data_IF_183362156280
#
_entry.id   IF_183362156280
#
_cell.length_a   1.000
_cell.length_b   1.000
_cell.length_c   1.000
_cell.angle_alpha   90.00
_cell.angle_beta   90.00
_cell.angle_gamma   90.00
#
_symmetry.space_group_name_H-M   'P 1'
#
loop_
_entity.id
_entity.type
_entity.pdbx_description
1 polymer ?
#
# COMPACT_ATOMS: atom_id res chain seq x y z
N UNK A 1 5.28 -17.37 -9.53
CA UNK A 1 5.54 -16.54 -8.72
C UNK A 1 4.82 -15.83 -7.99
N UNK A 2 3.76 -15.89 -6.77
CA UNK A 2 3.03 -15.28 -6.96
C UNK A 2 2.88 -13.42 -7.14
N UNK A 3 1.90 -12.83 -8.11
CA UNK A 3 2.52 -11.83 -8.49
C UNK A 3 1.52 -10.95 -7.87
N UNK A 4 1.51 -9.88 -7.62
CA UNK A 4 0.66 -8.68 -6.71
C UNK A 4 -0.71 -8.71 -7.85
N UNK A 5 -0.66 -8.35 -9.14
CA UNK A 5 -1.84 -8.35 -9.85
C UNK A 5 -2.63 -9.52 -9.84
N UNK A 6 -2.23 -10.90 -9.86
CA UNK A 6 -2.82 -12.12 -9.56
C UNK A 6 -3.66 -12.05 -7.76
N UNK A 7 -3.19 -11.58 -7.02
CA UNK A 7 -4.03 -11.57 -5.55
C UNK A 7 -4.64 -10.28 -5.92
N UNK A 8 -4.92 -9.11 -6.89
CA UNK A 8 -5.12 -8.13 -6.64
C UNK A 8 -6.56 -8.56 -7.34
N UNK A 9 -6.60 -9.33 -8.60
CA UNK A 9 -7.47 -9.62 -9.13
C UNK A 9 -8.91 -10.95 -8.33
N UNK A 10 -8.01 -11.70 -7.66
CA UNK A 10 -8.52 -12.53 -6.80
C UNK A 10 -9.28 -11.96 -5.44
N UNK A 11 -8.90 -10.82 -4.82
CA UNK A 11 -9.43 -10.34 -3.62
C UNK A 11 -10.80 -9.28 -4.65
N UNK A 12 -10.61 -8.99 -5.62
CA UNK A 12 -11.74 -8.22 -6.24
C UNK A 12 -12.69 -9.36 -6.41
N UNK A 13 -12.22 -10.80 -6.93
CA UNK A 13 -13.49 -11.59 -7.11
C UNK A 13 -13.78 -12.17 -5.99
N UNK A 14 -13.15 -12.12 -4.50
CA UNK A 14 -13.68 -12.38 -3.71
C UNK A 14 -14.79 -11.80 -2.96
N UNK A 15 -14.32 -10.58 -3.27
CA UNK A 15 -15.24 -9.18 -2.71
C UNK A 15 -16.69 -9.30 -3.21
N UNK A 16 -16.21 -9.44 -4.80
CA UNK A 16 -17.75 -9.70 -5.54
C UNK A 16 -18.55 -10.88 -5.12
N UNK A 17 -18.30 -11.71 -5.07
CA UNK A 17 -18.59 -12.93 -4.85
C UNK A 17 -19.56 -12.96 -3.37
N UNK A 18 -18.82 -12.36 -2.15
CA UNK A 18 -19.48 -11.80 -1.16
C UNK A 18 -20.53 -10.74 -1.12
N UNK A 19 -20.45 -10.13 -1.92
CA UNK A 19 -21.41 -9.37 -2.18
C UNK A 19 -22.82 -8.83 -2.50
N UNK A 20 -23.62 -8.39 -2.22
CA UNK A 20 -24.94 -7.93 -2.71
C UNK A 20 -24.91 -6.54 -3.22
N UNK A 21 -23.91 -6.57 -4.42
CA UNK A 21 -23.83 -5.55 -5.26
C UNK A 21 -24.44 -5.52 -6.64
N UNK A 22 -25.26 -4.39 -7.30
CA UNK A 22 -25.62 -4.54 -8.25
C UNK A 22 -24.68 -4.80 -9.60
N UNK A 23 -25.78 -5.77 -10.21
CA UNK A 23 -24.57 -6.59 -11.67
C UNK A 23 -23.79 -5.52 -12.40
N UNK A 24 -24.41 -4.48 -12.34
CA UNK A 24 -23.47 -3.45 -13.28
C UNK A 24 -22.22 -2.78 -12.77
N UNK A 25 -22.51 -2.35 -11.37
CA UNK A 25 -21.41 -1.82 -10.21
C UNK A 25 -20.68 -2.97 -10.36
N UNK A 26 -20.86 -4.60 -9.58
CA UNK A 26 -19.92 -5.56 -9.93
C UNK A 26 -19.20 -5.45 -11.13
N UNK A 27 -19.78 -5.37 -12.54
CA UNK A 27 -18.81 -5.83 -13.65
C UNK A 27 -17.83 -4.41 -13.85
N UNK A 28 -17.87 -3.31 -13.22
CA UNK A 28 -17.56 -2.65 -13.13
C UNK A 28 -16.14 -2.60 -12.38
N UNK A 29 -16.20 -2.87 -11.16
CA UNK A 29 -15.52 -3.13 -10.11
C UNK A 29 -14.49 -4.10 -10.62
N UNK A 30 -15.02 -5.58 -11.85
CA UNK A 30 -14.38 -6.60 -12.16
C UNK A 30 -13.37 -6.05 -12.90
N UNK A 31 -13.91 -4.95 -14.51
CA UNK A 31 -13.08 -4.16 -15.09
C UNK A 31 -11.84 -3.63 -14.37
N UNK A 32 -12.05 -2.62 -13.06
CA UNK A 32 -11.21 -2.21 -13.03
C UNK A 32 -10.00 -2.78 -12.54
N UNK A 33 -9.79 -4.27 -12.05
CA UNK A 33 -9.22 -5.49 -11.90
C UNK A 33 -8.95 -6.23 -13.04
N UNK A 34 -9.41 -6.09 -13.98
CA UNK A 34 -8.53 -6.54 -15.31
C UNK A 34 -7.94 -5.16 -15.99
N UNK A 35 -8.26 -4.18 -16.08
CA UNK A 35 -7.45 -2.77 -16.64
C UNK A 35 -5.84 -2.72 -15.45
N UNK A 36 -6.39 -3.19 -14.28
CA UNK A 36 -5.04 -3.46 -13.71
C UNK A 36 -3.98 -4.26 -13.72
N UNK A 37 -4.47 -5.76 -13.82
CA UNK A 37 -3.70 -7.02 -14.52
C UNK A 37 -3.16 -6.58 -15.92
N UNK A 38 -3.63 -5.58 -16.85
CA UNK A 38 -2.93 -5.76 -18.48
C UNK A 38 -2.20 -4.68 -18.31
N UNK A 39 -2.64 -3.63 -16.79
CA UNK A 39 -1.48 -2.60 -17.39
C UNK A 39 -0.31 -2.69 -16.62
N UNK A 40 -0.38 -3.76 -15.07
CA UNK A 40 0.45 -4.59 -14.59
C UNK A 40 1.43 -5.23 -15.18
N UNK A 41 0.97 -5.87 -16.34
CA UNK A 41 1.58 -6.51 -17.40
C UNK A 41 2.69 -5.65 -18.31
N UNK A 42 1.89 -5.18 -18.85
CA UNK A 42 2.49 -3.94 -19.75
C UNK A 42 3.78 -3.46 -18.87
N UNK A 43 3.18 -2.84 -17.75
CA UNK A 43 4.13 -2.15 -17.01
C UNK A 43 5.67 -2.83 -16.64
N UNK A 44 5.52 -3.85 -16.52
CA UNK A 44 6.86 -5.23 -16.32
C UNK A 44 7.72 -5.11 -17.71
N UNK A 45 6.58 -5.24 -18.70
CA UNK A 45 7.44 -5.38 -20.23
C UNK A 45 8.12 -4.02 -20.40
N UNK A 46 7.48 -2.81 -20.30
CA UNK A 46 7.77 -1.51 -20.84
C UNK A 46 8.91 -0.94 -20.95
N UNK A 47 9.74 -1.03 -19.53
CA UNK A 47 11.39 -0.78 -19.71
C UNK A 47 12.14 -2.02 -19.65
N UNK A 48 12.03 -2.63 -20.89
CA UNK A 48 13.84 -3.16 -21.05
C UNK A 48 15.26 -2.56 -21.09
N UNK A 49 14.88 -1.58 -19.96
CA UNK A 49 16.35 -1.09 -19.37
C UNK A 49 17.74 -1.81 -19.25
N UNK A 50 18.61 -2.04 -19.68
CA UNK A 50 19.68 -2.03 -19.72
C UNK A 50 20.41 -1.68 -18.00
N UNK A 51 19.32 -1.83 -16.87
CA UNK A 51 19.72 -1.58 -15.48
C UNK A 51 21.05 -2.45 -15.16
N UNK A 52 22.06 -1.93 -15.88
CA UNK A 52 22.98 -2.67 -15.79
C UNK A 52 23.22 -3.05 -14.15
N UNK A 53 24.81 -3.56 -14.01
CA UNK A 53 25.17 -3.87 -12.23
C UNK A 53 25.03 -2.67 -11.53
N UNK A 54 23.87 -2.01 -10.91
CA UNK A 54 23.61 -0.90 -10.08
C UNK A 54 23.40 -1.56 -8.52
N UNK A 55 24.25 -2.30 -8.45
CA UNK A 55 24.45 -2.14 -6.73
C UNK A 55 24.13 -1.43 -5.80
N UNK A 56 22.52 -0.79 -5.52
CA UNK A 56 22.65 0.22 -4.41
C UNK A 56 23.40 0.01 -3.55
N UNK A 57 24.16 0.88 -2.78
CA UNK A 57 25.04 0.62 -2.00
C UNK A 57 24.01 0.44 -0.82
N UNK A 58 23.72 -0.70 0.12
CA UNK A 58 23.27 -1.43 0.41
C UNK A 58 23.67 -0.53 2.34
N UNK A 59 24.39 0.31 2.32
CA UNK A 59 24.87 0.90 3.28
C UNK A 59 23.86 1.76 3.91
N UNK A 60 23.94 3.32 2.78
CA UNK A 60 23.02 3.92 2.46
C UNK A 60 21.24 3.56 2.33
N UNK A 61 21.49 2.68 2.08
CA UNK A 61 19.62 2.16 2.31
C UNK A 61 19.22 1.67 3.60
N UNK A 62 20.41 1.05 4.05
CA UNK A 62 20.09 0.56 5.91
C UNK A 62 20.17 1.62 7.17
N UNK A 63 20.96 3.01 6.71
CA UNK A 63 21.29 3.73 7.64
C UNK A 63 19.33 4.79 7.18
N UNK A 64 18.99 4.52 6.15
CA UNK A 64 17.89 5.99 6.09
C UNK A 64 16.64 4.66 6.45
N UNK A 65 16.80 3.03 6.37
CA UNK A 65 16.25 2.44 7.27
C UNK A 65 15.50 2.58 8.39
N UNK A 66 17.31 2.80 9.23
CA UNK A 66 16.90 2.57 10.71
C UNK A 66 16.43 4.49 10.89
N UNK A 67 16.84 5.26 10.51
CA UNK A 67 16.49 6.25 10.51
C UNK A 67 14.37 6.47 10.48
N UNK A 68 14.19 6.25 9.60
CA UNK A 68 12.69 6.12 9.71
C UNK A 68 12.14 4.72 10.33
N UNK A 69 12.78 3.91 11.02
CA UNK A 69 12.19 2.98 12.37
C UNK A 69 12.28 3.81 13.40
N UNK A 70 13.40 4.35 13.52
CA UNK A 70 13.49 4.99 15.03
C UNK A 70 12.41 6.36 15.35
N UNK A 71 12.53 7.08 13.91
CA UNK A 71 11.37 7.94 14.21
C UNK A 71 10.08 7.71 14.30
N UNK A 72 9.71 6.72 13.57
CA UNK A 72 7.96 6.06 13.52
C UNK A 72 8.20 5.37 15.09
N UNK A 73 9.08 4.86 15.75
CA UNK A 73 9.45 4.27 17.14
C UNK A 73 9.23 5.00 18.27
N UNK A 74 9.57 6.31 17.75
CA UNK A 74 9.55 7.57 19.12
C UNK A 74 8.47 7.59 18.87
N UNK A 75 7.83 8.08 17.73
CA UNK A 75 6.58 9.02 17.47
C UNK A 75 5.24 8.21 18.03
N UNK A 76 5.22 6.35 18.25
CA UNK A 76 4.38 6.05 18.38
C UNK A 76 4.48 5.93 19.96
N UNK A 77 5.79 6.36 20.52
CA UNK A 77 6.11 5.93 22.41
C UNK A 77 5.32 7.45 22.44
N UNK A 78 5.36 8.67 21.48
CA UNK A 78 5.19 10.12 22.47
C UNK A 78 3.67 10.12 22.01
N UNK A 79 3.15 9.62 20.96
CA UNK A 79 1.48 8.71 21.00
C UNK A 79 0.91 8.47 21.79
N UNK A 80 1.31 7.76 22.53
CA UNK A 80 0.53 6.63 23.28
C UNK A 80 0.96 7.42 25.28
N UNK A 81 2.11 7.92 25.70
CA UNK A 81 2.23 9.17 26.05
C UNK A 81 1.26 9.82 26.36
N UNK A 82 0.87 10.69 25.18
CA UNK A 82 0.08 12.05 25.38
C UNK A 82 -1.48 11.79 25.29
N UNK A 83 -1.59 10.45 24.44
CA UNK A 83 -2.99 9.92 24.62
C UNK A 83 -3.45 9.75 26.25
N UNK A 84 -2.73 9.42 27.21
CA UNK A 84 -2.87 8.80 28.35
C UNK A 84 -3.28 7.55 29.00
N UNK A 85 -3.20 6.47 27.88
CA UNK A 85 -3.87 5.47 27.58
C UNK A 85 -3.44 4.29 26.51
N UNK A 86 -4.49 3.19 26.15
CA UNK A 86 -3.72 2.55 25.02
C UNK A 86 -4.83 2.26 24.34
N UNK A 87 -4.87 3.06 23.47
CA UNK A 87 -5.99 3.32 22.34
C UNK A 87 -6.45 1.39 21.95
N UNK A 88 -5.37 0.45 21.91
CA UNK A 88 -6.32 -0.91 21.69
C UNK A 88 -7.23 -1.26 22.85
N UNK A 89 -7.03 -0.68 24.12
CA UNK A 89 -7.75 -1.10 25.16
C UNK A 89 -9.39 -0.59 25.49
N UNK A 90 -8.78 1.08 25.17
CA UNK A 90 -9.75 2.07 25.19
C UNK A 90 -9.69 2.33 23.88
N UNK A 91 -11.14 2.19 23.30
CA UNK A 91 -11.26 2.90 21.77
C UNK A 91 -11.48 4.15 21.48
N UNK A 92 -12.04 4.79 22.66
CA UNK A 92 -12.55 6.24 23.21
C UNK A 92 -11.40 7.05 23.12
N UNK A 93 -10.26 6.43 23.79
CA UNK A 93 -8.81 7.37 23.59
C UNK A 93 -8.04 7.90 22.05
N UNK A 94 -8.72 6.81 21.46
CA UNK A 94 -7.91 7.07 19.42
C UNK A 94 -8.23 9.14 19.21
N UNK A 95 -9.70 9.15 20.04
CA UNK A 95 -10.06 10.60 19.83
C UNK A 95 -8.73 11.72 20.37
N UNK A 96 -7.92 11.31 21.07
CA UNK A 96 -7.05 12.01 21.70
C UNK A 96 -5.51 11.90 21.03
N UNK A 97 -5.40 10.99 20.05
CA UNK A 97 -4.25 10.68 19.21
C UNK A 97 -3.71 11.60 18.81
N UNK A 98 -2.80 12.40 18.62
CA UNK A 98 -2.41 13.40 18.01
C UNK A 98 -1.74 12.99 16.38
N UNK A 99 -2.85 13.71 15.25
CA UNK A 99 -3.30 12.87 13.75
C UNK A 99 -1.38 13.40 13.22
N UNK A 100 -0.46 14.03 13.28
CA UNK A 100 0.99 14.22 13.25
C UNK A 100 1.23 12.91 13.62
N UNK A 101 1.53 12.75 14.91
CA UNK A 101 2.31 11.80 15.45
C UNK A 101 1.77 10.41 14.67
N UNK A 102 0.85 9.93 15.10
CA UNK A 102 0.46 8.86 14.39
C UNK A 102 0.65 8.71 13.10
N UNK A 103 0.71 9.56 11.88
CA UNK A 103 1.30 9.82 10.89
C UNK A 103 2.50 9.80 10.44
N UNK A 104 3.46 9.89 11.16
CA UNK A 104 4.68 9.63 11.53
C UNK A 104 5.36 8.44 12.11
N UNK A 105 4.24 7.74 12.79
CA UNK A 105 4.07 6.39 13.76
C UNK A 105 4.39 5.28 12.32
N UNK A 106 3.74 5.39 11.39
CA UNK A 106 3.68 5.16 9.79
C UNK A 106 5.04 5.05 9.32
N UNK A 107 5.64 5.40 9.70
CA UNK A 107 7.25 5.43 9.03
C UNK A 107 8.07 4.73 9.58
N UNK A 108 7.51 3.83 10.42
CA UNK A 108 8.02 2.13 11.08
C UNK A 108 8.00 1.56 10.35
N UNK A 109 6.30 1.67 9.89
CA UNK A 109 5.89 0.41 8.31
C UNK A 109 7.02 0.40 7.41
N UNK A 110 7.49 1.61 6.79
CA UNK A 110 8.25 1.51 5.88
C UNK A 110 10.22 1.27 5.90
N UNK A 111 10.34 2.39 7.24
CA UNK A 111 11.81 1.74 8.40
C UNK A 111 11.84 0.30 8.23
N UNK A 112 11.07 -0.72 8.22
CA UNK A 112 11.29 -1.84 9.06
C UNK A 112 11.39 -2.90 7.69
N UNK A 113 10.22 -2.36 6.67
CA UNK A 113 10.39 -3.42 5.46
C UNK A 113 11.54 -3.11 4.68
N UNK A 114 12.05 -1.76 4.69
CA UNK A 114 13.56 -1.45 4.05
C UNK A 114 14.87 -2.33 4.74
N UNK A 115 14.71 -2.09 5.87
CA UNK A 115 15.77 -2.61 6.79
C UNK A 115 15.58 -4.48 6.63
N UNK A 116 14.41 -5.07 6.58
CA UNK A 116 14.50 -6.75 6.02
C UNK A 116 14.78 -7.07 4.85
N UNK A 117 14.41 -5.75 3.48
CA UNK A 117 14.47 -6.04 2.34
C UNK A 117 16.58 -5.46 2.50
N UNK A 118 17.25 -4.99 3.27
CA UNK A 118 18.63 -4.76 2.93
C UNK A 118 19.15 -5.77 4.25
N UNK A 119 19.38 -6.01 4.80
CA UNK A 119 19.69 -6.80 5.87
C UNK A 119 19.86 -8.58 5.45
N UNK A 120 20.37 -9.11 5.64
CA UNK A 120 20.31 -10.96 6.01
C UNK A 120 20.36 -11.07 7.24
N UNK A 121 19.12 -10.39 7.22
CA UNK A 121 18.20 -11.35 9.11
C UNK A 121 17.80 -12.79 8.60
N UNK A 122 17.90 -13.56 9.57
CA UNK A 122 17.74 -15.40 9.44
C UNK A 122 16.07 -14.70 9.63
N UNK A 123 15.42 -16.04 8.52
CA UNK A 123 14.01 -15.76 8.38
C UNK A 123 13.09 -16.02 10.18
N UNK A 124 13.58 -16.81 11.05
CA UNK A 124 13.25 -17.26 11.88
C UNK A 124 12.81 -15.44 12.98
N UNK A 125 14.22 -15.03 13.29
CA UNK A 125 14.14 -13.51 13.27
C UNK A 125 13.22 -12.47 12.40
N UNK A 126 13.37 -12.90 11.34
CA UNK A 126 12.71 -11.71 10.59
C UNK A 126 10.63 -11.92 10.74
N UNK A 127 10.48 -13.53 11.58
CA UNK A 127 9.05 -13.32 11.58
C UNK A 127 8.60 -12.97 13.15
N UNK A 128 9.97 -13.49 13.90
CA UNK A 128 9.59 -13.05 15.19
C UNK A 128 9.72 -11.16 15.15
N UNK A 129 10.68 -10.39 14.72
CA UNK A 129 10.58 -9.09 14.71
C UNK A 129 9.11 -8.86 13.97
N UNK A 130 8.75 -9.26 12.81
CA UNK A 130 7.52 -8.75 12.47
C UNK A 130 6.56 -8.80 13.30
N UNK A 131 5.95 -10.01 13.93
CA UNK A 131 5.17 -10.17 15.03
C UNK A 131 5.46 -9.12 16.53
N UNK A 132 6.57 -8.98 16.93
CA UNK A 132 7.10 -8.23 18.08
C UNK A 132 6.36 -6.36 17.82
N UNK A 133 6.88 -6.33 16.22
CA UNK A 133 6.42 -5.12 15.75
C UNK A 133 4.93 -4.78 15.23
N UNK A 134 4.76 -5.83 15.39
CA UNK A 134 2.97 -5.82 14.40
C UNK A 134 2.23 -5.83 16.04
N UNK A 135 2.46 -6.68 17.07
CA UNK A 135 2.02 -6.38 18.37
C UNK A 135 2.12 -5.00 18.58
N UNK A 136 3.09 -4.31 19.17
CA UNK A 136 3.75 -2.66 19.16
C UNK A 136 2.58 -1.81 18.36
N UNK A 137 2.96 -1.76 17.10
CA UNK A 137 1.44 -1.10 16.34
C UNK A 137 0.35 -0.85 16.43
N UNK A 138 0.10 -2.52 17.02
CA UNK A 138 -1.60 -2.83 17.48
C UNK A 138 -1.94 -2.02 19.21
N UNK A 139 -0.84 -1.39 19.26
CA UNK A 139 -0.88 -0.96 20.95
C UNK A 139 -2.22 0.65 20.55
N UNK A 140 -1.78 0.96 19.35
CA UNK A 140 -2.45 2.35 18.49
C UNK A 140 -3.66 1.84 17.78
N UNK A 141 -4.38 0.70 17.94
CA UNK A 141 -5.59 0.25 17.74
C UNK A 141 -6.32 0.28 16.32
N UNK A 142 -5.30 0.60 15.64
CA UNK A 142 -5.32 0.10 14.23
C UNK A 142 -4.56 -1.10 13.31
N UNK A 143 -6.09 -1.94 12.79
CA UNK A 143 -5.62 -2.81 12.48
C UNK A 143 -5.06 -2.67 10.94
N UNK A 144 -5.37 -1.65 10.14
CA UNK A 144 -4.79 -1.66 9.26
C UNK A 144 -3.30 -1.67 8.66
N UNK A 145 -3.09 -0.59 9.70
CA UNK A 145 -1.25 -0.74 9.34
C UNK A 145 -0.25 -1.72 10.33
N UNK A 146 -1.50 -3.02 10.98
CA UNK A 146 -1.15 -4.33 11.31
C UNK A 146 -0.79 -5.05 9.91
N UNK A 147 -1.77 -4.75 9.82
CA UNK A 147 -2.22 -5.63 8.17
C UNK A 147 -0.94 -5.13 7.39
N UNK A 148 -0.70 -4.10 7.02
CA UNK A 148 0.50 -3.53 6.13
C UNK A 148 1.55 -3.73 6.68
N UNK A 149 1.72 -3.71 7.86
CA UNK A 149 3.05 -4.53 8.18
C UNK A 149 3.23 -5.69 8.24
N UNK A 150 2.83 -6.57 8.39
CA UNK A 150 2.60 -7.99 8.30
C UNK A 150 2.58 -8.69 6.85
N UNK A 151 1.79 -7.57 6.07
CA UNK A 151 1.58 -8.25 4.76
C UNK A 151 3.13 -7.66 3.76
N UNK A 152 3.62 -6.58 4.10
CA UNK A 152 4.66 -6.04 3.63
C UNK A 152 6.04 -6.57 3.84
N UNK A 153 6.24 -7.01 5.05
CA UNK A 153 7.45 -7.67 5.68
C UNK A 153 7.24 -9.44 5.29
N UNK A 154 5.89 -9.70 4.85
CA UNK A 154 5.95 -10.79 3.89
C UNK A 154 6.19 -10.93 2.53
N UNK A 155 5.99 -9.52 1.61
CA UNK A 155 6.21 -9.57 0.52
C UNK A 155 7.90 -9.45 0.27
N UNK A 156 8.20 -8.63 1.28
CA UNK A 156 9.68 -8.81 1.01
C UNK A 156 10.35 -10.02 1.23
N UNK A 157 10.23 -10.69 2.31
CA UNK A 157 11.28 -12.13 2.38
C UNK A 157 10.94 -13.15 1.18
N UNK A 158 9.20 -13.05 0.96
CA UNK A 158 9.21 -13.62 -0.29
C UNK A 158 9.79 -13.26 -1.90
N UNK A 159 9.61 -12.11 -1.86
CA UNK A 159 10.51 -11.50 -2.95
C UNK A 159 12.41 -11.70 -2.55
N UNK A 160 12.58 -11.67 -1.53
CA UNK A 160 13.80 -11.98 -1.67
C UNK A 160 14.72 -13.38 -1.80
N UNK A 161 13.07 -14.31 -1.72
CA UNK A 161 14.15 -15.67 -2.11
C UNK A 161 13.73 -16.73 -0.57
N UNK A 162 13.36 -15.79 0.16
CA UNK A 162 13.28 -16.62 1.71
C UNK A 162 12.33 -17.74 2.38
N UNK A 163 11.55 -17.42 1.51
CA UNK A 163 10.26 -18.06 1.93
C UNK A 163 9.61 -18.81 0.56
N UNK A 164 9.10 -20.28 1.11
CA UNK A 164 8.84 -21.22 -0.12
C UNK A 164 7.12 -20.35 -0.29
N UNK A 165 6.50 -20.60 -1.66
CA UNK A 165 4.77 -20.71 -1.55
C UNK A 165 4.22 -21.26 -0.93
N UNK A 166 4.36 -22.42 -0.12
CA UNK A 166 3.47 -23.33 0.75
C UNK A 166 3.87 -22.17 2.00
N UNK A 167 4.72 -21.89 2.20
CA UNK A 167 4.45 -20.99 3.77
C UNK A 167 3.87 -19.57 3.40
N UNK A 168 4.50 -19.15 2.51
CA UNK A 168 3.22 -17.62 2.06
C UNK A 168 1.68 -18.10 2.15
N UNK A 169 1.39 -19.15 1.92
CA UNK A 169 -0.11 -19.45 2.31
C UNK A 169 -0.17 -20.17 3.45
N UNK A 170 0.42 -20.91 4.50
CA UNK A 170 0.50 -21.04 5.76
C UNK A 170 0.59 -19.47 6.72
N UNK A 171 1.34 -18.47 6.27
CA UNK A 171 1.40 -17.48 6.89
C UNK A 171 0.32 -16.82 6.35
N UNK A 172 -0.14 -16.88 5.23
CA UNK A 172 -1.63 -16.01 5.11
C UNK A 172 -2.65 -16.73 5.56
N UNK A 173 -2.69 -17.95 5.66
CA UNK A 173 -4.00 -18.38 6.91
C UNK A 173 -3.73 -17.61 8.21
N UNK A 174 -2.34 -17.63 8.68
CA UNK A 174 -2.23 -17.38 10.26
C UNK A 174 -2.60 -15.83 10.60
N UNK A 175 -2.82 -15.03 9.06
CA UNK A 175 -3.09 -13.29 9.51
C UNK A 175 -4.72 -13.38 9.10
N UNK A 176 -4.87 -14.39 8.50
CA UNK A 176 -6.45 -14.28 8.46
C UNK A 176 -6.98 -15.23 9.77
N UNK A 177 -6.61 -16.02 10.52
CA UNK A 177 -7.26 -16.55 11.45
C UNK A 177 -7.30 -15.72 12.85
N UNK A 178 -5.47 -14.52 12.51
CA UNK A 178 -5.47 -13.76 13.75
C UNK A 178 -7.05 -12.44 13.96
N UNK A 179 -7.20 -11.87 12.49
CA UNK A 179 -8.11 -11.25 12.21
C UNK A 179 -8.89 -11.49 12.13
N UNK A 180 -9.60 -12.65 12.16
CA UNK A 180 -10.67 -13.57 12.30
C UNK A 180 -11.19 -13.28 14.03
N UNK A 181 -9.93 -13.93 14.24
CA UNK A 181 -10.33 -13.85 16.01
C UNK A 181 -10.35 -12.44 16.84
N UNK A 182 -9.96 -11.92 16.26
CA UNK A 182 -9.61 -10.09 16.81
C UNK A 182 -11.53 -9.62 16.16
N UNK A 183 -11.80 -10.02 15.36
CA UNK A 183 -12.90 -9.85 14.63
C UNK A 183 -14.11 -10.38 15.17
N UNK A 184 -14.24 -11.46 15.67
CA UNK A 184 -15.13 -11.93 16.51
C UNK A 184 -15.10 -11.58 18.41
N UNK A 185 -13.89 -11.07 18.71
CA UNK A 185 -13.67 -11.00 20.18
C UNK A 185 -14.62 -9.62 20.26
N UNK A 186 -14.47 -8.93 19.26
CA UNK A 186 -14.99 -7.46 18.94
C UNK A 186 -16.26 -7.76 19.16
N UNK A 187 -16.79 -8.14 18.30
CA UNK A 187 -18.76 -8.82 18.21
C UNK A 187 -19.09 -9.24 19.42
N UNK A 188 -18.07 -10.12 19.64
CA UNK A 188 -18.88 -10.37 21.63
C UNK A 188 -19.10 -9.39 22.17
N UNK A 189 -17.75 -8.16 22.05
CA UNK A 189 -17.89 -7.61 23.26
C UNK A 189 -18.80 -6.25 23.01
N UNK A 190 -19.50 -6.28 21.83
CA UNK A 190 -20.76 -5.31 21.03
C UNK A 190 -21.90 -5.65 20.76
N UNK A 191 -22.18 -7.05 21.30
CA UNK A 191 -23.65 -8.10 21.54
C UNK A 191 -23.93 -8.03 20.33
N UNK A 192 -23.38 -7.78 19.06
CA UNK A 192 -23.36 -8.01 17.70
C UNK A 192 -23.42 -9.43 17.13
N UNK A 193 -24.69 -9.92 16.70
CA UNK A 193 -24.65 -11.29 16.19
C UNK A 193 -24.59 -11.42 14.79
N UNK A 194 -23.26 -12.02 14.24
CA UNK A 194 -23.07 -11.89 13.03
C UNK A 194 -21.59 -12.26 12.59
N UNK A 195 -21.51 -12.97 10.90
CA UNK A 195 -20.10 -12.81 10.65
C UNK A 195 -19.41 -11.89 10.60
N UNK A 196 -18.07 -11.35 11.36
CA UNK A 196 -17.24 -9.87 10.83
C UNK A 196 -16.77 -10.02 9.38
N UNK A 197 -16.42 -10.96 8.76
CA UNK A 197 -15.83 -10.48 7.51
C UNK A 197 -16.65 -9.95 6.54
N UNK A 198 -18.05 -11.47 6.39
CA UNK A 198 -18.75 -11.26 5.63
C UNK A 198 -19.70 -10.01 5.98
N UNK A 199 -19.48 -9.00 7.22
CA UNK A 199 -20.37 -7.92 7.23
C UNK A 199 -19.68 -6.69 6.74
N UNK A 200 -18.38 -7.15 7.08
CA UNK A 200 -17.14 -6.07 6.11
C UNK A 200 -17.16 -6.00 5.10
N UNK A 201 -17.18 -6.77 4.30
CA UNK A 201 -17.24 -7.07 2.55
C UNK A 201 -18.42 -6.63 2.06
N UNK A 202 -19.58 -6.78 2.70
CA UNK A 202 -20.97 -6.34 2.64
C UNK A 202 -21.44 -4.34 2.94
N UNK A 203 -20.56 -4.14 3.87
CA UNK A 203 -20.52 -2.90 4.34
C UNK A 203 -19.59 -2.07 3.22
N UNK A 204 -18.59 -2.66 2.85
CA UNK A 204 -17.46 -1.84 1.94
C UNK A 204 -18.27 -1.78 0.96
N UNK A 205 -18.78 -2.94 0.31
CA UNK A 205 -19.39 -2.85 -0.83
C UNK A 205 -20.72 -2.65 -1.26
N UNK A 206 -21.90 -2.02 -0.38
CA UNK A 206 -23.00 -1.71 -0.64
C UNK A 206 -22.76 0.04 -0.23
N UNK A 207 -21.62 0.14 0.38
CA UNK A 207 -21.04 1.70 0.21
C UNK A 207 -20.36 1.94 -1.26
N UNK A 208 -19.72 1.25 -1.76
CA UNK A 208 -19.44 1.38 -3.18
C UNK A 208 -20.68 1.11 -4.40
N UNK A 209 -21.42 0.70 -3.95
CA UNK A 209 -22.95 0.30 -5.13
C UNK A 209 -23.30 1.84 -4.35
N UNK A 210 -23.79 2.09 -3.43
CA UNK A 210 -24.54 3.37 -3.49
C UNK A 210 -23.76 4.52 -4.23
N UNK A 211 -22.24 4.81 -4.14
CA UNK A 211 -21.50 5.85 -4.72
C UNK A 211 -21.73 5.92 -6.14
N UNK A 212 -21.71 4.39 -6.60
CA UNK A 212 -21.75 3.89 -7.94
C UNK A 212 -23.27 4.44 -8.64
N UNK A 213 -23.81 4.37 -7.80
CA UNK A 213 -25.79 4.21 -7.93
C UNK A 213 -25.99 5.85 -8.23
N UNK A 214 -25.40 6.86 -7.04
CA UNK A 214 -26.25 7.86 -6.83
C UNK A 214 -24.93 8.83 -6.69
N UNK A 215 -23.78 8.65 -6.67
CA UNK A 215 -22.85 9.85 -6.56
C UNK A 215 -21.30 9.40 -7.64
N UNK A 216 -21.62 9.09 -8.56
CA UNK A 216 -20.79 8.88 -9.84
C UNK A 216 -20.72 10.35 -10.99
N UNK A 217 -19.02 10.87 -10.30
CA UNK A 217 -18.68 11.94 -11.21
C UNK A 217 -19.48 13.39 -10.18
N UNK A 218 -19.71 12.95 -8.89
CA UNK A 218 -20.15 14.21 -8.27
C UNK A 218 -19.11 15.10 -7.15
N UNK A 219 -17.96 14.36 -6.80
CA UNK A 219 -16.96 14.74 -5.93
C UNK A 219 -16.30 15.41 -6.61
N UNK A 220 -15.83 15.85 -7.92
CA UNK A 220 -15.31 16.15 -8.78
C UNK A 220 -13.52 16.68 -8.32
N UNK A 221 -13.11 15.45 -8.07
CA UNK A 221 -12.27 15.45 -6.96
C UNK A 221 -11.62 15.89 -5.42
N UNK A 222 -12.70 16.40 -4.83
CA UNK A 222 -12.91 16.68 -3.40
C UNK A 222 -12.35 15.15 -2.65
N UNK A 223 -12.48 14.51 -3.14
CA UNK A 223 -12.04 13.13 -1.68
C UNK A 223 -10.17 13.01 -2.01
N UNK A 224 -10.42 13.10 -3.58
CA UNK A 224 -8.44 13.31 -3.37
C UNK A 224 -7.58 14.23 -2.49
N UNK A 225 -8.46 15.50 -3.18
CA UNK A 225 -7.82 17.03 -2.73
C UNK A 225 -8.14 16.88 -0.95
N UNK A 226 -8.90 16.65 -0.26
CA UNK A 226 -9.59 16.30 0.94
C UNK A 226 -8.57 15.49 1.50
N UNK A 227 -8.10 14.50 0.97
CA UNK A 227 -6.81 13.42 1.33
C UNK A 227 -5.70 14.06 2.64
N UNK A 228 -5.24 15.33 1.16
CA UNK A 228 -4.21 15.82 1.90
C UNK A 228 -4.63 17.26 2.38
N UNK A 229 -5.34 17.54 2.37
CA UNK A 229 -5.64 18.91 2.66
C UNK A 229 -6.30 18.82 4.30
N UNK A 230 -6.42 17.99 4.57
CA UNK A 230 -7.26 17.71 5.89
C UNK A 230 -6.57 17.45 6.98
N UNK A 231 -4.98 17.41 6.57
CA UNK A 231 -3.82 17.18 7.50
C UNK A 231 -3.32 18.95 7.86
N UNK A 232 -3.54 19.57 6.96
CA UNK A 232 -2.86 20.89 6.94
C UNK A 232 -4.44 21.72 7.47
N UNK A 233 -5.31 20.94 8.40
CA UNK A 233 -6.46 21.68 8.99
C UNK A 233 -8.08 22.35 8.06
N UNK A 234 -7.30 22.41 6.41
CA UNK A 234 -7.91 23.04 5.53
C UNK A 234 -9.57 22.21 4.86
N UNK A 235 -9.18 21.13 5.23
CA UNK A 235 -11.02 20.48 4.98
C UNK A 235 -11.01 19.17 6.46
N UNK A 236 -12.08 19.18 5.77
CA UNK A 236 -12.58 17.46 6.35
C UNK A 236 -12.22 16.21 5.85
N UNK A 237 -11.55 15.16 6.39
CA UNK A 237 -11.45 13.89 6.27
C UNK A 237 -12.05 13.03 5.04
N UNK A 238 -11.59 12.61 4.52
CA UNK A 238 -12.64 12.10 2.90
C UNK A 238 -13.28 11.04 3.19
N UNK A 239 -12.87 10.03 4.65
CA UNK A 239 -13.73 8.73 5.03
C UNK A 239 -15.01 9.73 5.32
N UNK A 240 -14.72 10.90 6.48
CA UNK A 240 -15.74 11.36 7.38
C UNK A 240 -16.47 12.25 6.38
N UNK A 241 -16.11 12.95 5.46
CA UNK A 241 -17.04 13.62 4.18
C UNK A 241 -17.40 12.40 3.61
N UNK A 242 -17.53 11.71 3.22
CA UNK A 242 -18.72 10.45 2.73
C UNK A 242 -19.18 10.13 3.24
N UNK A 243 -19.26 9.47 4.85
CA UNK A 243 -20.15 8.97 5.97
C UNK A 243 -21.15 10.61 5.61
N UNK A 244 -20.49 11.77 6.37
CA UNK A 244 -21.67 13.10 5.96
C UNK A 244 -22.59 12.60 4.62
N UNK A 245 -22.12 12.79 3.76
CA UNK A 245 -22.93 13.01 2.14
C UNK A 245 -23.46 11.67 2.25
N UNK A 246 -23.70 10.63 3.12
CA UNK A 246 -24.33 9.38 3.20
C UNK A 246 -25.37 9.51 4.42
N UNK A 247 -25.51 10.79 4.86
CA UNK A 247 -25.93 11.00 6.29
C UNK A 247 -26.09 10.05 7.49
N UNK A 248 -25.08 9.45 8.05
CA UNK A 248 -24.13 8.63 8.59
C UNK A 248 -22.96 9.60 9.34
N UNK A 249 -24.10 9.85 10.37
CA UNK A 249 -23.45 10.88 11.61
C UNK A 249 -22.38 10.46 12.60
N UNK A 250 -21.80 10.44 12.74
CA UNK A 250 -20.97 10.63 13.88
C UNK A 250 -19.57 9.02 13.99
N UNK A 251 -19.83 8.58 11.93
CA UNK A 251 -18.94 7.75 11.95
C UNK A 251 -18.06 8.24 10.76
N UNK A 252 -17.00 7.19 10.41
CA UNK A 252 -16.07 7.10 9.70
C UNK A 252 -16.16 5.73 8.64
N UNK A 253 -16.60 6.45 7.41
CA UNK A 253 -16.84 5.34 6.08
C UNK A 253 -15.78 5.23 4.93
N UNK A 254 -14.98 4.13 5.33
CA UNK A 254 -14.30 3.80 3.97
C UNK A 254 -14.94 3.73 2.57
N UNK A 255 -14.58 4.14 1.32
CA UNK A 255 -14.83 3.73 0.51
C UNK A 255 -13.44 3.06 -0.10
N UNK A 256 -14.21 2.15 -1.28
CA UNK A 256 -13.49 0.40 -2.04
C UNK A 256 -11.99 1.93 -2.47
N UNK A 257 -11.29 1.66 -2.95
CA UNK A 257 -10.56 2.30 -4.28
C UNK A 257 -10.91 2.59 -4.98
N UNK A 258 -11.81 1.72 -5.64
CA UNK A 258 -12.70 1.82 -6.84
C UNK A 258 -13.72 2.55 -6.58
N UNK A 259 -14.55 2.67 -5.31
CA UNK A 259 -15.31 3.78 -4.93
C UNK A 259 -14.80 5.19 -5.11
N UNK A 260 -13.83 5.20 -4.59
CA UNK A 260 -13.13 6.54 -4.40
C UNK A 260 -12.69 7.48 -5.76
N UNK A 261 -12.78 6.46 -6.38
CA UNK A 261 -12.07 7.13 -7.83
C UNK A 261 -13.54 7.46 -8.92
N UNK A 262 -14.75 6.59 -8.88
CA UNK A 262 -16.14 6.74 -9.28
C UNK A 262 -16.50 8.12 -8.75
N UNK A 263 -16.11 8.30 -7.54
CA UNK A 263 -16.85 9.36 -6.59
C UNK A 263 -16.42 10.82 -7.11
N UNK A 264 -14.94 11.03 -7.24
CA UNK A 264 -14.32 12.23 -7.61
C UNK A 264 -14.59 12.20 -8.72
N UNK A 265 -14.31 10.96 -10.27
CA UNK A 265 -14.15 11.73 -11.44
C UNK A 265 -14.77 10.61 -12.38
N UNK A 266 -15.92 10.24 -11.53
CA UNK A 266 -16.32 8.82 -12.65
C UNK A 266 -16.10 7.85 -12.95
N UNK A 267 -16.78 7.31 -13.85
CA UNK A 267 -16.67 5.52 -14.17
C UNK A 267 -15.12 5.76 -15.25
N UNK A 268 -15.52 6.68 -16.38
CA UNK A 268 -14.41 6.58 -17.57
C UNK A 268 -13.11 6.79 -17.06
N UNK A 269 -12.75 7.17 -15.61
CA UNK A 269 -11.42 7.61 -14.66
C UNK A 269 -10.79 6.36 -14.33
N UNK A 270 -11.95 5.11 -14.37
CA UNK A 270 -11.11 4.02 -13.72
C UNK A 270 -9.80 3.03 -14.60
N UNK A 271 -10.23 3.57 -16.28
CA UNK A 271 -9.08 3.71 -17.51
C UNK A 271 -7.44 4.10 -16.93
N UNK A 272 -7.72 5.89 -16.52
CA UNK A 272 -6.48 6.04 -16.73
C UNK A 272 -6.07 5.25 -14.93
N UNK A 273 -6.51 5.45 -14.02
CA UNK A 273 -6.29 5.95 -12.94
C UNK A 273 -5.19 4.17 -12.94
N UNK A 274 -6.13 2.78 -12.45
CA UNK A 274 -6.15 1.51 -12.59
C UNK A 274 -4.54 0.96 -13.54
N UNK A 275 -4.92 1.90 -14.77
CA UNK A 275 -3.73 2.14 -15.71
C UNK A 275 -2.35 2.75 -16.24
N UNK A 276 -2.40 3.67 -15.12
CA UNK A 276 -1.26 4.24 -14.46
C UNK A 276 -0.53 3.45 -13.17
N UNK A 277 -1.87 3.30 -11.96
CA UNK A 277 -1.35 2.64 -11.05
C UNK A 277 -0.57 1.20 -11.18
N UNK A 278 -1.29 0.24 -11.99
CA UNK A 278 -0.80 -1.12 -12.83
C UNK A 278 0.77 -1.10 -13.82
N UNK A 279 0.72 0.20 -14.59
CA UNK A 279 2.21 0.41 -14.90
C UNK A 279 3.03 0.90 -14.21
N UNK A 280 3.06 1.74 -13.12
CA UNK A 280 4.02 1.81 -12.41
C UNK A 280 4.53 0.93 -11.40
N UNK A 281 3.18 -0.08 -10.73
CA UNK A 281 3.70 -0.99 -10.09
C UNK A 281 4.24 -2.01 -10.84
N UNK A 282 3.46 -2.38 -11.62
CA UNK A 282 4.43 -3.47 -12.86
C UNK A 282 6.02 -3.05 -13.24
N UNK A 283 6.51 -1.64 -13.11
CA UNK A 283 7.82 -1.36 -13.30
C UNK A 283 8.51 -1.13 -11.96
N UNK A 284 8.18 -0.41 -10.91
CA UNK A 284 8.49 -0.90 -9.76
C UNK A 284 9.12 -1.94 -9.08
N UNK A 285 8.06 -3.43 -9.55
CA UNK A 285 8.11 -4.78 -9.25
C UNK A 285 9.57 -5.39 -9.91
N UNK A 286 10.01 -4.75 -11.21
CA UNK A 286 10.76 -5.26 -12.01
C UNK A 286 11.97 -4.76 -11.54
N UNK A 287 11.75 -3.17 -10.90
CA UNK A 287 13.05 -2.65 -10.06
C UNK A 287 13.24 -3.29 -8.60
N UNK A 288 12.67 -4.01 -7.78
CA UNK A 288 12.63 -4.49 -6.62
C UNK A 288 13.17 -5.59 -6.68
N UNK A 289 12.90 -6.84 -7.91
CA UNK A 289 13.75 -7.76 -8.32
C UNK A 289 15.07 -7.52 -8.31
N UNK A 290 15.75 -6.48 -9.35
CA UNK A 290 17.11 -6.36 -9.96
C UNK A 290 17.95 -5.72 -8.59
N UNK A 291 17.17 -4.49 -8.60
CA UNK A 291 18.10 -3.86 -7.17
C UNK A 291 18.19 -4.22 -5.78
N UNK A 292 17.15 -5.06 -5.50
CA UNK A 292 17.02 -4.98 -4.41
C UNK A 292 17.12 -4.02 -3.30
N UNK A 293 17.24 -3.78 -1.76
CA UNK A 293 17.28 -3.05 -0.90
C UNK A 293 16.08 -1.98 -0.86
N UNK A 294 16.25 -0.84 -0.74
CA UNK A 294 14.89 0.16 -0.74
C UNK A 294 13.88 0.02 -1.64
N UNK A 295 14.53 -0.62 -2.88
CA UNK A 295 13.56 -0.67 -4.03
C UNK A 295 12.73 -2.07 -3.84
N UNK A 296 12.80 -2.84 -3.13
CA UNK A 296 12.34 -4.34 -2.55
C UNK A 296 11.50 -3.77 -1.28
N UNK A 297 11.48 -2.81 -0.34
CA UNK A 297 11.15 -2.43 1.03
C UNK A 297 10.03 -1.48 0.61
N UNK A 298 9.72 -1.04 -0.29
CA UNK A 298 8.93 0.01 -0.96
C UNK A 298 8.21 -0.46 -1.44
N UNK A 299 8.70 -1.24 -2.54
CA UNK A 299 8.17 -2.65 -3.21
C UNK A 299 6.86 -3.29 -2.47
N UNK A 300 7.86 -3.78 -1.81
CA UNK A 300 7.07 -4.76 -0.41
C UNK A 300 5.77 -3.81 0.64
N UNK A 301 5.99 -2.28 0.66
CA UNK A 301 4.79 -1.38 1.43
C UNK A 301 3.56 -1.21 0.76
N UNK A 302 3.98 -1.06 -0.72
CA UNK A 302 3.48 -0.59 -1.78
C UNK A 302 2.28 -2.03 -2.28
N UNK A 303 2.70 -3.14 -2.12
CA UNK A 303 1.98 -4.40 -2.47
C UNK A 303 1.18 -4.65 -1.13
N UNK A 304 1.40 -4.32 -0.19
CA UNK A 304 0.50 -4.59 1.01
C UNK A 304 -0.73 -3.06 0.76
N UNK A 305 -0.05 -2.19 0.90
CA UNK A 305 -1.65 -0.79 0.86
C UNK A 305 -2.52 -1.45 -0.85
N UNK A 306 -1.61 -1.70 -1.41
CA UNK A 306 -2.51 -1.82 -3.05
C UNK A 306 -3.67 -3.12 -2.74
N UNK A 307 -3.03 -4.24 -1.69
CA UNK A 307 -4.40 -5.29 -1.36
C UNK A 307 -5.29 -4.95 -0.10
N UNK A 308 -4.62 -4.02 0.36
CA UNK A 308 -5.53 -3.31 2.00
C UNK A 308 -6.21 -1.99 0.87
N UNK A 309 -6.41 -1.86 0.08
CA UNK A 309 -7.21 -0.73 -0.94
C UNK A 309 -8.41 -1.23 -1.70
N UNK A 310 -8.67 -2.63 -1.43
CA UNK A 310 -9.58 -3.28 -2.08
C UNK A 310 -10.29 -2.54 -1.04
N UNK A 311 -10.46 -2.63 0.05
CA UNK A 311 -11.40 -2.60 1.56
C UNK A 311 -11.35 -0.83 1.87
N UNK A 312 -9.74 -0.07 2.03
CA UNK A 312 -10.26 0.72 2.66
C UNK A 312 -9.39 1.94 1.81
N UNK A 313 -9.72 1.95 0.63
CA UNK A 313 -9.26 2.81 -0.67
C UNK A 313 -7.92 3.71 -0.52
N UNK A 314 -7.01 4.15 -1.19
CA UNK A 314 -5.93 5.27 -1.05
C UNK A 314 -6.40 6.37 -0.80
N UNK A 315 -6.66 6.61 0.46
CA UNK A 315 -6.81 8.12 0.58
C UNK A 315 -6.36 8.69 2.01
N UNK A 316 -5.32 7.60 2.97
CA UNK A 316 -4.73 7.94 3.70
C UNK A 316 -3.07 9.14 3.03
N UNK A 317 -3.00 10.27 3.37
CA UNK A 317 -2.16 10.74 3.06
C UNK A 317 -0.77 10.19 3.23
N UNK A 318 -0.40 9.32 4.28
CA UNK A 318 1.01 8.46 4.11
C UNK A 318 0.89 7.43 3.52
N UNK A 319 -0.21 6.90 3.13
CA UNK A 319 -0.26 6.07 1.71
C UNK A 319 0.09 6.68 0.93
N UNK A 320 -0.14 7.62 0.23
CA UNK A 320 0.21 8.65 -0.92
C UNK A 320 1.23 8.84 -0.73
N UNK A 321 1.79 9.13 -0.05
CA UNK A 321 3.30 9.86 0.31
C UNK A 321 4.38 8.58 -0.14
N UNK A 322 4.01 7.21 0.13
CA UNK A 322 4.32 6.19 -0.04
C UNK A 322 4.54 5.76 -1.62
N UNK A 323 3.34 6.35 -2.06
CA UNK A 323 2.69 5.84 -3.80
C UNK A 323 4.00 7.07 -4.29
N UNK A 324 4.19 8.29 -3.90
CA UNK A 324 5.06 9.32 -4.20
C UNK A 324 6.31 9.14 -4.43
N UNK A 325 6.93 8.37 -3.04
CA UNK A 325 8.75 8.07 -2.87
C UNK A 325 8.59 6.92 -3.81
N UNK A 326 7.79 5.86 -4.36
CA UNK A 326 7.87 4.55 -5.18
C UNK A 326 7.83 5.07 -6.85
N UNK A 327 7.15 6.25 -6.83
CA UNK A 327 7.52 7.16 -7.97
C UNK A 327 8.77 7.57 -8.11
N UNK A 328 9.41 8.26 -7.51
CA UNK A 328 10.54 9.55 -7.23
C UNK A 328 11.58 8.10 -7.28
N UNK A 329 11.37 6.90 -6.67
CA UNK A 329 12.63 5.86 -7.25
C UNK A 329 12.37 5.62 -8.78
N UNK A 330 11.29 5.23 -9.06
CA UNK A 330 11.33 4.71 -10.28
C UNK A 330 11.58 6.07 -11.58
N UNK A 331 11.52 7.24 -11.25
CA UNK A 331 12.17 8.41 -12.00
C UNK A 331 13.53 8.45 -12.13
N UNK A 332 14.32 8.36 -10.75
CA UNK A 332 15.98 8.53 -10.15
C UNK A 332 16.12 7.06 -11.28
N UNK A 333 16.17 6.17 -11.40
CA UNK A 333 16.19 5.61 -12.32
C UNK A 333 16.33 5.21 -13.74
N UNK A 334 14.99 5.55 -14.47
CA UNK A 334 15.10 6.12 -15.02
C UNK A 334 15.85 6.99 -16.03
N UNK A 335 16.39 8.44 -15.35
CA UNK A 335 16.96 9.47 -14.84
C UNK A 335 18.52 9.11 -15.36
N UNK A 336 19.06 8.22 -14.10
CA UNK A 336 20.16 7.39 -14.08
C UNK A 336 20.41 6.78 -15.16
N UNK A 337 19.64 5.64 -16.02
CA UNK A 337 19.57 4.79 -17.07
C UNK A 337 19.88 5.86 -18.53
N UNK A 338 19.11 6.71 -18.47
CA UNK A 338 19.39 7.43 -19.84
C UNK A 338 20.53 8.14 -19.58
N UNK A 339 20.84 8.88 -18.75
CA UNK A 339 22.46 9.33 -18.35
C UNK A 339 23.63 8.37 -18.84
N UNK A 340 23.69 6.99 -18.18
CA UNK A 340 24.42 5.80 -19.04
C UNK A 340 24.48 5.60 -20.14
N UNK A 341 23.22 5.30 -20.40
CA UNK A 341 23.24 5.05 -22.24
C UNK A 341 23.70 6.07 -22.88
N UNK A 342 23.68 7.80 -22.25
CA UNK A 342 24.45 9.00 -23.23
C UNK A 342 25.51 8.91 -23.08
N UNK A 343 26.26 8.49 -21.90
CA UNK A 343 27.64 8.04 -22.00
C UNK A 343 28.78 6.99 -22.25
N UNK A 344 27.82 6.25 -22.65
CA UNK A 344 28.27 5.02 -23.09
C UNK A 344 28.27 5.38 -24.59
N UNK A 345 27.30 5.64 -25.21
CA UNK A 345 27.01 6.69 -26.79
C UNK A 345 28.18 7.39 -26.54
N UNK A 346 28.22 8.33 -26.25
CA UNK A 346 29.71 9.76 -26.29
C UNK A 346 31.13 8.90 -26.27
N UNK A 347 30.89 7.54 -25.20
CA UNK A 347 32.17 6.65 -25.02
C UNK A 347 32.67 6.09 -26.29
N UNK A 348 31.92 5.55 -27.26
CA UNK A 348 31.78 4.69 -28.43
C UNK A 348 32.24 5.74 -29.41
N UNK A 349 31.51 7.13 -29.56
CA UNK A 349 32.24 7.86 -30.33
C UNK A 349 33.05 8.40 -30.29
N UNK A 350 33.77 8.23 -28.94
CA UNK A 350 35.33 9.27 -28.29
C UNK A 350 36.15 8.22 -29.01
N UNK A 351 35.93 6.78 -28.92
CA UNK A 351 36.82 5.95 -29.07
C UNK A 351 37.06 5.28 -30.94
N UNK A 352 35.87 5.61 -31.33
CA UNK A 352 35.93 5.62 -32.96
C UNK A 352 36.82 7.10 -33.53
N UNK A 353 36.83 8.15 -32.63
CA UNK A 353 37.63 9.04 -33.55
C UNK A 353 39.11 8.85 -33.23
N UNK A 354 39.36 8.19 -31.78
CA UNK A 354 40.47 7.98 -31.56
C UNK A 354 41.49 6.75 -32.30
N UNK A 355 40.61 5.87 -32.94
CA UNK A 355 41.15 4.85 -33.72
C UNK A 355 41.24 5.11 -35.52
N UNK A 356 40.23 6.17 -35.65
CA UNK A 356 40.40 6.86 -37.13
C UNK A 356 41.45 8.02 -37.49
N UNK A 357 42.39 8.84 -36.21
CA UNK A 357 43.23 9.28 -35.82
C UNK A 357 45.01 8.38 -35.90
N UNK A 358 44.93 7.17 -35.87
CA UNK A 358 45.53 5.98 -35.58
C UNK A 358 46.22 5.16 -37.11
N UNK A 359 45.47 5.85 -38.08
CA UNK A 359 45.48 5.19 -39.65
C UNK A 359 45.89 6.57 -40.55
#
# INVERSE_FOLDING_TARGET
MIELHHLFIFLIAIYIIFSDVSVNAAIIFLISGIVFYISFIVGKDLFKLDVGKFVGSNYIDRGFGYLLLIIGFVSVVIDLILSGSIPLFDPLSRRFLNVYLTTLSHLFIVGYAIILATENIDKKRAIIYTIIFSIFISLLGYRTNVLALLLSSFAVLYYKGELKKRELLIFGIIIFSILLTLSILRLMFLGALGNPILSRISLTMSIYDIIYNHYNDMFYGFLHYAAIMSYFGHSVGPRYFIAKTLNIEGVTITPTVVGAIIADYGVLAIIPYFGFLGIFLGFLYKLAKRLRGIYLGIFGVLFAYTLISVESGILDLDVIIYYIFGILLCLRTILKSLRNSCYKKYLVILWNSLTEKKK
#
